data_IF_890042093624
#
_entry.id   IF_890042093624
#
_cell.length_a   1.000
_cell.length_b   1.000
_cell.length_c   1.000
_cell.angle_alpha   90.00
_cell.angle_beta   90.00
_cell.angle_gamma   90.00
#
_symmetry.space_group_name_H-M   'P 1'
#
loop_
_entity.id
_entity.type
_entity.pdbx_description
1 polymer ?
#
# COMPACT_ATOMS: atom_id res chain seq x y z
N UNK A 1 18.72 2.06 -15.79
CA UNK A 1 18.80 0.93 -15.16
C UNK A 1 19.21 1.32 -13.52
N UNK A 2 20.60 2.17 -12.41
CA UNK A 2 21.03 2.51 -11.55
C UNK A 2 20.11 3.84 -11.09
N UNK A 3 19.64 4.64 -11.87
CA UNK A 3 18.15 5.67 -11.72
C UNK A 3 17.36 5.27 -10.90
N UNK A 4 17.19 4.36 -11.78
CA UNK A 4 15.47 3.83 -11.41
C UNK A 4 15.29 2.64 -10.08
N UNK A 5 16.29 2.13 -9.47
CA UNK A 5 16.69 1.07 -8.67
C UNK A 5 17.26 2.55 -7.38
N UNK A 6 17.57 3.71 -7.74
CA UNK A 6 17.46 4.01 -6.29
C UNK A 6 16.40 4.82 -5.90
N UNK A 7 15.06 5.76 -6.94
CA UNK A 7 13.90 5.72 -7.06
C UNK A 7 12.96 4.47 -6.32
N UNK A 8 13.20 3.72 -6.75
CA UNK A 8 12.48 2.29 -5.92
C UNK A 8 13.13 2.22 -4.61
N UNK A 9 14.16 2.51 -4.41
CA UNK A 9 14.80 2.07 -2.55
C UNK A 9 14.49 3.44 -1.99
N UNK A 10 14.39 4.74 -2.66
CA UNK A 10 13.91 5.95 -2.01
C UNK A 10 12.29 6.04 -1.86
N UNK A 11 11.32 5.38 -2.52
CA UNK A 11 9.87 5.21 -2.42
C UNK A 11 9.48 3.87 -1.53
N UNK A 12 10.23 3.21 -0.99
CA UNK A 12 10.53 2.30 0.05
C UNK A 12 10.29 2.35 1.50
N UNK A 13 11.87 3.19 1.67
CA UNK A 13 12.15 4.67 2.77
C UNK A 13 11.05 5.29 3.06
N UNK A 14 10.44 5.96 1.83
CA UNK A 14 9.68 6.44 2.22
C UNK A 14 8.13 5.97 2.87
N UNK A 15 7.96 4.79 2.33
CA UNK A 15 6.87 3.91 2.69
C UNK A 15 6.43 3.37 4.29
N UNK A 16 7.70 2.96 4.82
CA UNK A 16 8.11 2.78 5.76
C UNK A 16 8.22 4.06 7.00
N UNK A 17 8.75 4.90 6.60
CA UNK A 17 8.82 6.41 7.04
C UNK A 17 7.54 6.60 7.35
N UNK A 18 6.21 6.73 6.58
CA UNK A 18 5.15 7.29 6.70
C UNK A 18 4.44 6.31 7.51
N UNK A 19 4.46 4.93 7.91
CA UNK A 19 4.05 4.07 7.78
C UNK A 19 4.60 4.19 9.73
N UNK A 20 5.94 4.65 10.00
CA UNK A 20 5.57 4.72 11.38
C UNK A 20 5.69 5.98 11.98
N UNK A 21 5.35 7.49 11.09
CA UNK A 21 4.72 8.06 11.42
C UNK A 21 3.46 8.21 11.64
N UNK A 22 2.84 7.39 11.20
CA UNK A 22 1.25 7.17 11.17
C UNK A 22 1.23 6.52 12.49
N UNK A 23 1.72 5.42 13.04
CA UNK A 23 1.77 4.77 14.36
C UNK A 23 1.94 5.88 15.31
N UNK A 24 2.98 6.60 14.99
CA UNK A 24 3.67 7.37 16.22
C UNK A 24 2.24 8.96 16.25
N UNK A 25 1.84 9.31 15.36
CA UNK A 25 0.59 10.33 15.36
C UNK A 25 -0.35 10.05 15.74
N UNK A 26 -0.99 8.92 15.09
CA UNK A 26 -2.46 8.18 15.52
C UNK A 26 -2.34 7.44 16.23
N UNK A 27 -1.72 6.27 16.34
CA UNK A 27 -1.43 5.64 17.75
C UNK A 27 -2.99 4.23 17.37
N UNK A 28 -2.74 4.24 16.08
CA UNK A 28 -3.84 3.28 16.22
C UNK A 28 -3.95 1.86 16.33
N UNK A 29 -5.57 1.71 16.86
CA UNK A 29 -5.80 0.55 17.26
C UNK A 29 -4.97 -0.78 16.71
N UNK A 30 -5.00 -1.69 17.26
CA UNK A 30 -4.32 -3.12 16.26
C UNK A 30 -5.55 -3.61 15.21
N UNK A 31 -6.56 -3.61 15.28
CA UNK A 31 -7.47 -3.57 14.32
C UNK A 31 -7.20 -2.60 12.37
N UNK A 32 -6.97 -1.24 13.41
CA UNK A 32 -6.67 -0.21 12.48
C UNK A 32 -5.16 -0.32 11.75
N UNK A 33 -4.07 -0.90 12.75
CA UNK A 33 -2.78 -1.03 11.94
C UNK A 33 -2.90 -2.65 11.42
N UNK A 34 -3.76 -3.82 11.69
CA UNK A 34 -3.58 -4.80 10.91
C UNK A 34 -4.53 -4.91 9.43
N UNK A 35 -5.20 -3.53 9.33
CA UNK A 35 -6.10 -3.44 8.12
C UNK A 35 -5.13 -2.77 7.49
N UNK A 36 -4.25 -1.54 7.83
CA UNK A 36 -3.47 -1.00 7.10
C UNK A 36 -2.13 -2.07 6.45
N UNK A 37 -1.66 -2.53 6.82
CA UNK A 37 -1.22 -3.95 6.35
C UNK A 37 -1.60 -4.28 5.48
N UNK A 38 -2.55 -5.34 6.13
CA UNK A 38 -3.62 -5.91 4.87
C UNK A 38 -3.68 -5.69 3.52
N UNK A 39 -4.47 -4.02 3.91
CA UNK A 39 -4.52 -3.51 2.24
C UNK A 39 -3.15 -2.38 1.67
N UNK A 40 -1.93 -2.85 2.36
CA UNK A 40 -0.65 -2.54 1.65
C UNK A 40 0.00 -3.44 1.25
N UNK A 41 -0.44 -4.89 1.61
CA UNK A 41 0.53 -6.03 1.17
C UNK A 41 -0.79 -6.70 -0.04
N UNK A 42 -1.38 -6.21 -0.08
CA UNK A 42 -2.81 -7.30 -0.99
C UNK A 42 -2.59 -6.17 -2.16
N UNK A 43 -2.59 -4.71 -1.78
CA UNK A 43 -2.29 -3.67 -3.06
C UNK A 43 -0.99 -4.06 -3.94
N UNK A 44 0.49 -4.25 -3.11
CA UNK A 44 1.35 -4.83 -3.55
C UNK A 44 1.62 -5.96 -4.18
N UNK A 45 0.70 -6.96 -3.54
CA UNK A 45 1.01 -8.32 -4.45
C UNK A 45 0.18 -8.53 -5.65
N UNK A 46 -1.10 -7.39 -5.43
CA UNK A 46 -1.85 -7.46 -6.52
C UNK A 46 -1.09 -6.86 -7.74
N UNK A 47 -0.13 -6.17 -7.87
CA UNK A 47 0.42 -5.49 -8.79
C UNK A 47 2.08 -6.90 -9.33
N UNK A 48 2.10 -7.54 -8.78
CA UNK A 48 3.27 -8.93 -8.78
C UNK A 48 2.41 -9.42 -9.68
N UNK A 49 1.23 -10.15 -9.18
CA UNK A 49 0.56 -11.04 -9.94
C UNK A 49 -0.23 -10.77 -11.30
N UNK A 50 1.07 -11.75 -12.07
CA UNK A 50 1.26 -12.20 -13.51
C UNK A 50 -0.82 -12.69 -14.06
N UNK A 51 -1.37 -12.97 -13.39
CA UNK A 51 -2.43 -13.65 -13.79
C UNK A 51 -3.30 -12.72 -13.04
N UNK A 52 -4.05 -12.10 -13.98
CA UNK A 52 -5.20 -11.27 -14.15
C UNK A 52 -6.40 -11.64 -12.35
N UNK A 53 -7.04 -12.95 -13.16
CA UNK A 53 -8.03 -13.31 -11.94
C UNK A 53 -7.15 -13.11 -10.47
N UNK A 54 -6.05 -13.72 -10.09
CA UNK A 54 -5.59 -13.63 -8.79
C UNK A 54 -5.05 -11.70 -8.33
N UNK A 55 -4.76 -11.58 -9.81
CA UNK A 55 -4.32 -9.95 -8.82
C UNK A 55 -5.94 -9.35 -9.07
N UNK A 56 -7.02 -9.52 -9.67
CA UNK A 56 -8.23 -8.83 -9.59
C UNK A 56 -8.83 -9.51 -7.62
N UNK A 57 -8.84 -10.45 -7.11
CA UNK A 57 -8.86 -11.17 -6.28
C UNK A 57 -8.12 -10.27 -4.95
N UNK A 58 -7.13 -9.64 -5.18
CA UNK A 58 -6.37 -9.48 -4.36
C UNK A 58 -6.56 -7.53 -4.10
N UNK A 59 -6.94 -7.07 -5.33
CA UNK A 59 -7.90 -5.54 -5.80
C UNK A 59 -8.95 -5.57 -4.77
N UNK A 60 -9.72 -6.93 -4.77
CA UNK A 60 -11.01 -6.86 -3.90
C UNK A 60 -10.57 -7.02 -2.86
N UNK A 61 -9.74 -7.85 -2.46
CA UNK A 61 -9.53 -8.11 -1.08
C UNK A 61 -9.11 -6.32 -0.38
N UNK A 62 -8.17 -5.76 -0.98
CA UNK A 62 -7.57 -4.43 -0.71
C UNK A 62 -9.26 -3.20 -0.31
N UNK A 63 -9.94 -3.10 -1.54
CA UNK A 63 -11.07 -2.56 -1.82
C UNK A 63 -12.05 -2.96 -0.65
N UNK A 64 -12.08 -4.13 -0.21
CA UNK A 64 -12.65 -4.65 1.17
C UNK A 64 -12.39 -3.96 2.16
N UNK A 65 -10.92 -4.05 2.64
CA UNK A 65 -10.35 -3.67 3.85
C UNK A 65 -10.72 -2.47 4.08
N UNK A 66 -10.62 -1.67 3.19
CA UNK A 66 -10.67 0.20 3.01
C UNK A 66 -12.37 0.14 3.28
N UNK A 67 -12.87 -0.61 2.53
CA UNK A 67 -14.80 -0.32 2.88
C UNK A 67 -14.78 -0.98 4.37
N UNK A 68 -14.16 -1.59 5.06
CA UNK A 68 -14.66 -2.15 6.16
C UNK A 68 -13.45 -1.07 7.47
N UNK A 69 -12.84 -0.35 7.14
CA UNK A 69 -12.12 0.65 7.40
C UNK A 69 -13.13 1.66 7.74
N UNK A 70 -13.76 2.03 6.78
CA UNK A 70 -14.53 3.48 6.51
C UNK A 70 -15.46 3.19 7.16
N UNK A 71 -16.23 1.83 7.34
CA UNK A 71 -17.39 1.41 7.92
C UNK A 71 -17.15 1.65 9.98
N UNK A 72 -15.87 0.89 10.18
CA UNK A 72 -15.81 0.82 11.60
C UNK A 72 -15.13 2.20 12.40
N UNK A 73 -14.49 3.20 11.31
CA UNK A 73 -13.65 4.21 11.55
C UNK A 73 -13.99 5.52 10.98
N UNK A 74 -15.17 5.52 10.30
CA UNK A 74 -15.69 6.60 9.77
C UNK A 74 -16.06 8.06 10.63
N UNK A 75 -16.12 8.16 11.68
CA UNK A 75 -15.48 9.47 12.65
C UNK A 75 -14.46 9.80 11.71
N UNK A 76 -13.17 9.26 12.02
CA UNK A 76 -11.86 9.29 11.92
C UNK A 76 -11.68 9.16 10.32
N UNK A 77 -12.37 9.94 9.26
CA UNK A 77 -12.20 10.11 8.01
C UNK A 77 -11.03 10.88 7.06
N UNK A 78 -10.30 11.75 8.42
CA UNK A 78 -9.15 12.29 8.09
C UNK A 78 -7.55 10.87 8.30
N UNK A 79 -8.00 10.40 8.95
CA UNK A 79 -7.35 9.05 9.46
C UNK A 79 -7.11 8.15 8.04
N UNK A 80 -8.14 7.48 7.73
CA UNK A 80 -8.55 7.17 6.24
C UNK A 80 -7.46 7.55 4.85
N UNK A 81 -8.01 8.78 4.74
CA UNK A 81 -7.10 9.43 4.04
C UNK A 81 -5.73 9.27 4.02
N UNK A 82 -4.61 9.52 5.27
CA UNK A 82 -3.60 9.51 6.03
C UNK A 82 -3.36 8.14 5.71
N UNK A 83 -3.82 6.98 6.23
CA UNK A 83 -3.84 5.74 5.68
C UNK A 83 -3.24 5.46 4.50
N UNK A 84 -4.47 5.89 3.38
CA UNK A 84 -4.13 5.86 2.21
C UNK A 84 -2.89 6.34 1.63
N UNK A 85 -2.69 7.45 1.95
CA UNK A 85 -1.17 8.15 1.86
C UNK A 85 -0.16 7.51 2.33
N UNK A 86 -0.02 6.75 3.49
CA UNK A 86 1.27 5.95 3.61
C UNK A 86 1.30 4.51 2.90
N UNK A 87 0.11 4.45 1.97
CA UNK A 87 -0.25 3.00 0.85
C UNK A 87 0.50 3.46 -0.30
N UNK A 88 0.55 4.49 -0.71
CA UNK A 88 0.70 5.65 -2.06
C UNK A 88 2.36 5.57 -2.30
N UNK A 89 3.34 5.45 -1.46
CA UNK A 89 4.91 5.07 -2.12
C UNK A 89 4.96 3.69 -1.83
N UNK A 90 4.94 2.42 -1.10
CA UNK A 90 4.82 1.33 -1.93
C UNK A 90 4.33 0.96 -2.89
N UNK A 91 2.69 1.43 -3.25
CA UNK A 91 2.43 0.99 -4.47
C UNK A 91 2.85 1.75 -5.88
N UNK A 92 3.48 2.68 -5.30
CA UNK A 92 4.41 3.03 -6.47
C UNK A 92 5.59 3.21 -6.81
N UNK A 93 6.33 2.20 -5.61
CA UNK A 93 7.58 1.62 -6.18
C UNK A 93 7.41 0.12 -6.49
N UNK A 94 6.27 -0.34 -6.29
CA UNK A 94 5.65 -1.92 -6.95
C UNK A 94 5.49 -1.58 -8.54
N UNK A 95 4.19 -0.56 -8.71
CA UNK A 95 4.67 -0.02 -10.29
C UNK A 95 5.75 0.16 -11.08
N UNK A 96 7.03 0.81 -10.38
CA UNK A 96 7.96 0.99 -11.13
C UNK A 96 8.88 -0.30 -11.08
N UNK A 97 8.37 -1.14 -10.32
CA UNK A 97 9.21 -2.65 -10.26
C UNK A 97 8.32 -3.13 -11.44
N UNK A 98 7.39 -3.40 -11.77
CA UNK A 98 6.90 -4.59 -12.82
C UNK A 98 7.04 -3.32 -14.16
N UNK A 99 7.08 -2.15 -14.28
CA UNK A 99 7.71 -1.49 -15.38
C UNK A 99 8.99 -1.81 -15.48
N UNK A 100 9.68 -1.67 -14.75
CA UNK A 100 11.38 -2.81 -15.58
C UNK A 100 11.53 -3.92 -15.54
N UNK A 101 10.50 -4.77 -14.74
CA UNK A 101 10.16 -6.38 -15.16
C UNK A 101 9.75 -6.04 -16.42
N UNK A 102 8.77 -5.77 -17.52
CA UNK A 102 7.85 -5.50 -18.68
C UNK A 102 9.33 -4.74 -19.48
N UNK A 103 10.29 -3.83 -19.53
CA UNK A 103 10.73 -2.95 -20.07
C UNK A 103 12.38 -3.91 -20.34
N UNK A 104 12.76 -4.46 -19.41
CA UNK A 104 13.61 -6.26 -19.21
C UNK A 104 13.52 -6.80 -20.30
N UNK A 105 12.36 -7.28 -20.77
CA UNK A 105 11.82 -8.28 -21.59
C UNK A 105 11.50 -8.05 -22.63
#
# INVERSE_FOLDING_TARGET
MKGLNVIKGCLIALGGAFMIGYQWVYRPTIGESATIIVFTLGLVFATEVRNWFYSLILVLISAFAVVLYGYMYLENFKQLIVMLLVSLPMVSAMFLHVAQHDAEK
#
